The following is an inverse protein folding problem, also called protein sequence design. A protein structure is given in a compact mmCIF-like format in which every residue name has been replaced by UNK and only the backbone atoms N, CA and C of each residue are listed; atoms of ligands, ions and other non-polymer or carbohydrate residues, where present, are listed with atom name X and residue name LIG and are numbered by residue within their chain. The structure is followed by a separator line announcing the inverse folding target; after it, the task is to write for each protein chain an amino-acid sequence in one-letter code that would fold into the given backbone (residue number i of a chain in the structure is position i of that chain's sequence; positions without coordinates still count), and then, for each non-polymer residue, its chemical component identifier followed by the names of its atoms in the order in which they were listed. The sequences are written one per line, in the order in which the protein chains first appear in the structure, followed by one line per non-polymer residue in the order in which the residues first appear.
data_IF_243560858265
#
_entry.id   IF_243560858265
#
_cell.length_a   1.000
_cell.length_b   1.000
_cell.length_c   1.000
_cell.angle_alpha   90.00
_cell.angle_beta   90.00
_cell.angle_gamma   90.00
#
_symmetry.space_group_name_H-M   'P 1'
#
loop_
_entity.id
_entity.type
_entity.pdbx_description
1 polymer ?
#
# COMPACT_ATOMS: atom_id res chain seq x y z
N UNK A 1 13.18 8.28 16.86
CA UNK A 1 13.85 7.30 17.62
C UNK A 1 15.62 7.47 16.56
N UNK A 2 16.82 7.73 17.05
CA UNK A 2 18.31 8.63 16.87
C UNK A 2 18.42 7.03 15.63
N UNK A 3 19.07 7.93 14.64
CA UNK A 3 19.45 7.42 13.43
C UNK A 3 20.47 5.63 13.57
N UNK A 4 21.40 5.51 14.41
CA UNK A 4 21.95 4.86 15.07
C UNK A 4 21.43 3.66 15.87
N UNK A 5 20.04 4.07 16.06
CA UNK A 5 19.04 3.00 16.75
C UNK A 5 18.82 2.48 15.81
N UNK A 6 18.62 2.26 14.49
CA UNK A 6 17.82 1.94 13.49
C UNK A 6 19.25 0.98 12.65
N UNK A 7 20.45 1.21 13.11
CA UNK A 7 21.79 0.34 12.38
C UNK A 7 21.58 -0.40 12.76
N UNK A 8 21.38 -0.92 14.06
CA UNK A 8 21.09 -1.55 15.43
C UNK A 8 20.30 -2.56 14.94
N UNK A 9 19.20 -2.41 14.27
CA UNK A 9 18.02 -3.12 14.15
C UNK A 9 18.27 -3.81 12.51
N UNK A 10 19.29 -3.48 11.79
CA UNK A 10 19.72 -4.53 10.96
C UNK A 10 20.14 -5.75 10.73
N UNK A 11 18.83 -6.43 10.48
CA UNK A 11 19.33 -8.06 10.59
C UNK A 11 20.63 -8.76 9.31
N UNK A 12 20.71 -7.72 8.50
CA UNK A 12 21.55 -8.06 7.84
C UNK A 12 21.64 -6.21 6.30
N UNK A 13 22.66 -6.00 5.42
CA UNK A 13 22.64 -5.29 4.63
C UNK A 13 21.53 -4.12 4.01
N UNK A 14 20.58 -5.34 4.01
CA UNK A 14 19.47 -4.92 3.34
C UNK A 14 18.02 -5.07 4.11
N UNK A 15 17.79 -5.93 4.97
CA UNK A 15 16.51 -6.09 6.42
C UNK A 15 16.66 -5.64 7.51
N UNK A 16 15.36 -4.50 7.82
CA UNK A 16 15.27 -4.07 8.91
C UNK A 16 14.09 -4.18 9.52
N UNK A 17 14.53 -4.97 10.88
CA UNK A 17 13.33 -5.34 11.65
C UNK A 17 12.99 -4.00 12.84
N UNK A 18 11.78 -3.77 12.15
CA UNK A 18 11.20 -2.63 13.62
C UNK A 18 9.97 -3.36 14.36
N UNK A 19 9.95 -4.67 13.94
CA UNK A 19 8.82 -5.61 14.88
C UNK A 19 8.67 -5.20 15.87
N UNK A 20 7.61 -5.11 16.85
CA UNK A 20 7.41 -5.54 18.23
C UNK A 20 7.81 -4.13 18.54
N UNK A 21 8.00 -3.29 18.53
CA UNK A 21 8.44 -1.94 19.14
C UNK A 21 7.36 -0.90 19.28
N UNK A 22 6.22 -1.38 19.80
CA UNK A 22 5.04 -0.20 20.21
C UNK A 22 5.07 0.78 19.21
N UNK A 23 5.67 0.76 18.48
CA UNK A 23 5.62 2.32 17.04
C UNK A 23 4.15 2.49 16.97
N UNK A 24 4.17 3.95 17.21
CA UNK A 24 2.93 4.79 16.69
C UNK A 24 2.79 5.52 15.51
N UNK A 25 4.27 5.77 15.12
CA UNK A 25 4.64 6.53 14.48
C UNK A 25 5.93 5.82 13.17
N UNK A 26 5.75 6.08 11.63
CA UNK A 26 7.16 5.57 11.02
C UNK A 26 8.18 6.72 11.38
N UNK A 27 9.22 6.30 11.36
CA UNK A 27 10.73 6.85 11.09
C UNK A 27 11.04 7.60 9.95
N UNK A 28 9.74 7.56 9.36
CA UNK A 28 10.80 7.98 7.65
C UNK A 28 11.76 8.31 6.79
N UNK A 29 12.38 9.73 7.70
CA UNK A 29 13.34 10.22 7.02
C UNK A 29 14.92 9.28 7.67
N UNK A 30 14.70 8.86 8.80
CA UNK A 30 15.56 8.02 8.99
C UNK A 30 15.74 6.69 8.43
N UNK A 31 14.40 6.28 7.85
CA UNK A 31 14.48 4.82 6.88
C UNK A 31 14.87 5.49 5.08
N UNK A 32 14.77 6.77 5.32
CA UNK A 32 15.30 7.02 3.64
C UNK A 32 16.39 6.92 3.55
N UNK A 33 17.35 7.32 4.79
CA UNK A 33 19.23 7.78 4.91
C UNK A 33 19.50 5.97 4.68
N UNK A 34 18.99 4.83 4.54
CA UNK A 34 19.42 3.58 4.46
C UNK A 34 18.95 2.82 3.57
N UNK A 35 19.04 3.31 2.18
CA UNK A 35 18.84 2.94 0.70
C UNK A 35 18.94 1.56 0.58
N UNK A 36 19.64 0.89 1.19
CA UNK A 36 20.24 -0.22 0.77
C UNK A 36 19.12 -1.31 1.75
N UNK A 37 18.79 -0.60 2.77
CA UNK A 37 17.32 -1.48 3.38
C UNK A 37 16.02 -1.53 2.73
N UNK A 38 16.07 -3.05 1.82
CA UNK A 38 14.89 -3.33 0.82
C UNK A 38 13.98 -3.98 1.26
N UNK A 39 14.23 -4.51 2.12
CA UNK A 39 12.97 -5.28 3.52
C UNK A 39 12.88 -4.79 4.58
N UNK A 40 11.84 -4.53 5.07
CA UNK A 40 11.18 -3.34 6.11
C UNK A 40 9.89 -4.28 6.65
N UNK A 41 10.58 -5.09 8.09
CA UNK A 41 9.54 -5.61 9.18
C UNK A 41 9.21 -4.50 9.80
N UNK A 42 7.72 -4.17 10.27
CA UNK A 42 6.87 -2.89 11.11
C UNK A 42 5.51 -3.43 11.25
N UNK A 43 5.95 -4.87 11.86
CA UNK A 43 4.84 -5.82 11.98
C UNK A 43 4.40 -5.92 13.18
N UNK A 44 3.56 -5.76 14.36
CA UNK A 44 3.21 -5.56 15.47
C UNK A 44 3.45 -4.55 16.35
N UNK A 45 3.10 -3.43 15.43
CA UNK A 45 3.34 -2.43 16.35
C UNK A 45 1.53 -1.40 16.27
N UNK A 46 1.86 -0.20 16.61
CA UNK A 46 0.51 0.25 16.95
C UNK A 46 0.18 1.32 15.92
N UNK A 47 0.73 1.17 15.06
CA UNK A 47 0.31 2.23 13.71
C UNK A 47 -0.66 2.26 13.43
N UNK A 48 -1.19 3.17 13.13
CA UNK A 48 -2.56 4.19 12.68
C UNK A 48 -3.12 4.08 11.32
N UNK A 49 -1.82 5.02 11.18
CA UNK A 49 -1.75 5.83 9.35
C UNK A 49 -0.33 5.41 9.11
N UNK A 50 0.22 5.60 7.92
CA UNK A 50 1.59 5.82 7.41
C UNK A 50 1.42 7.35 6.68
N UNK A 51 2.58 8.40 6.93
CA UNK A 51 2.51 9.72 6.48
C UNK A 51 2.57 9.31 4.74
N UNK A 52 2.03 10.76 4.07
CA UNK A 52 2.63 10.46 2.36
C UNK A 52 4.00 10.50 2.39
N UNK A 53 4.87 11.00 3.09
CA UNK A 53 6.25 10.56 3.15
C UNK A 53 6.84 9.32 2.85
N UNK A 54 5.93 8.38 3.25
CA UNK A 54 6.80 6.83 3.46
C UNK A 54 6.20 6.44 1.94
N UNK A 55 5.50 6.64 1.27
CA UNK A 55 5.63 6.91 0.16
C UNK A 55 7.24 6.75 -1.02
N UNK A 56 8.03 7.80 -0.25
CA UNK A 56 9.49 8.26 -1.09
C UNK A 56 10.76 6.99 -0.80
N UNK A 57 10.13 5.81 0.06
CA UNK A 57 10.96 4.32 0.07
C UNK A 57 10.54 3.59 -0.81
N UNK A 58 10.92 4.61 -2.47
CA UNK A 58 10.65 3.94 -3.39
C UNK A 58 11.76 2.49 -3.73
N UNK A 59 12.73 2.44 -3.12
CA UNK A 59 13.94 1.34 -2.78
C UNK A 59 13.52 -0.11 -1.79
N UNK A 60 11.76 -0.30 -1.29
CA UNK A 60 11.91 -1.10 -0.94
C UNK A 60 11.01 -2.37 -1.89
N UNK A 61 11.73 -3.56 -1.58
CA UNK A 61 10.65 -4.77 -2.08
C UNK A 61 9.95 -5.66 -0.92
N UNK A 62 10.05 -5.79 0.07
CA UNK A 62 9.54 -6.33 1.19
C UNK A 62 9.36 -5.26 1.95
N UNK A 63 7.95 -5.51 2.23
CA UNK A 63 7.25 -4.76 3.80
C UNK A 63 6.26 -5.34 4.51
N UNK A 64 6.13 -5.84 5.45
CA UNK A 64 5.26 -6.38 6.58
C UNK A 64 5.03 -4.52 7.60
N UNK A 65 3.11 -4.85 6.93
CA UNK A 65 2.79 -4.29 8.39
C UNK A 65 1.75 -4.50 8.90
N UNK A 66 1.58 -5.94 9.07
CA UNK A 66 0.76 -6.92 9.85
C UNK A 66 0.72 -6.22 11.04
N UNK A 67 -0.43 -6.83 11.86
CA UNK A 67 -1.03 -7.06 12.98
C UNK A 67 -0.59 -5.19 13.50
N UNK A 68 -1.31 -4.14 12.89
CA UNK A 68 -1.29 -2.92 13.40
C UNK A 68 -2.48 -2.63 13.28
N UNK A 69 -2.67 -1.51 13.27
CA UNK A 69 -4.07 -0.68 13.52
C UNK A 69 -4.39 0.36 12.28
N UNK A 70 -4.29 -0.10 11.10
CA UNK A 70 -3.61 0.63 10.12
C UNK A 70 -5.45 1.03 9.27
N UNK A 71 -5.84 2.13 9.55
CA UNK A 71 -6.76 2.73 8.99
C UNK A 71 -7.20 2.86 7.31
N UNK A 72 -5.73 3.23 6.47
CA UNK A 72 -5.92 3.59 5.63
C UNK A 72 -4.07 3.82 5.02
N UNK A 73 -3.82 3.57 3.85
CA UNK A 73 -2.51 3.61 2.76
C UNK A 73 -2.75 4.85 2.65
N UNK A 74 -1.08 5.82 2.43
CA UNK A 74 -1.49 6.76 1.53
C UNK A 74 -2.08 7.05 0.23
N UNK A 75 -2.13 7.84 -0.24
CA UNK A 75 -2.42 8.13 -1.54
C UNK A 75 -1.99 7.71 -2.70
N UNK A 76 -0.67 8.14 -2.41
CA UNK A 76 0.09 7.74 -2.91
C UNK A 76 1.35 6.28 -3.05
N UNK A 77 0.45 5.80 -2.50
CA UNK A 77 1.44 4.21 -2.12
C UNK A 77 2.07 3.66 -3.34
N UNK A 78 0.99 3.24 -4.68
CA UNK A 78 1.32 3.41 -5.55
C UNK A 78 3.02 3.57 -6.31
N UNK A 79 3.33 4.76 -5.37
CA UNK A 79 4.78 5.07 -5.84
C UNK A 79 5.68 3.81 -5.51
N UNK A 80 5.14 3.36 -4.45
CA UNK A 80 6.45 2.04 -4.14
C UNK A 80 6.76 0.93 -5.29
N UNK A 81 6.86 1.52 -6.41
CA UNK A 81 6.93 0.37 -7.88
C UNK A 81 7.85 -0.77 -7.60
N UNK A 82 9.27 -1.00 -7.02
CA UNK A 82 9.69 -2.21 -6.69
C UNK A 82 8.87 -2.94 -5.50
N UNK A 83 8.04 -2.61 -4.90
CA UNK A 83 7.12 -3.43 -4.06
C UNK A 83 6.79 -4.79 -4.60
N UNK A 84 7.37 -5.85 -3.79
CA UNK A 84 6.94 -7.75 -4.33
C UNK A 84 6.43 -8.31 -3.26
N UNK A 85 6.61 -7.99 -2.37
CA UNK A 85 5.69 -8.47 -0.87
C UNK A 85 5.19 -7.03 -0.15
N UNK A 86 3.99 -7.53 0.17
CA UNK A 86 3.28 -6.53 1.03
C UNK A 86 2.36 -7.22 2.04
N UNK A 87 2.99 -7.66 2.95
CA UNK A 87 1.69 -7.75 4.46
C UNK A 87 1.12 -6.82 4.93
N UNK A 88 0.12 -7.01 5.15
CA UNK A 88 -1.17 -6.20 5.32
C UNK A 88 -2.15 -6.85 6.57
N UNK A 89 -1.68 -7.74 6.67
CA UNK A 89 -2.81 -8.95 7.43
C UNK A 89 -3.35 -8.20 8.82
N UNK A 90 -4.46 -8.25 9.25
CA UNK A 90 -4.65 -8.03 10.76
C UNK A 90 -4.48 -6.76 11.31
N UNK A 91 -5.02 -5.39 10.44
CA UNK A 91 -5.17 -3.95 10.41
C UNK A 91 -6.70 -3.84 9.97
N UNK A 92 -7.01 -2.55 9.56
CA UNK A 92 -8.57 -2.04 9.87
C UNK A 92 -8.77 -1.53 8.55
N UNK A 93 -8.36 -1.62 7.63
CA UNK A 93 -8.40 -1.41 6.22
C UNK A 93 -9.25 -1.70 5.97
N UNK A 94 -10.41 -0.81 5.47
CA UNK A 94 -11.83 -0.92 4.28
C UNK A 94 -11.60 -1.02 3.03
N UNK A 95 -10.55 -0.18 2.72
CA UNK A 95 -10.36 0.04 1.22
C UNK A 95 -9.05 -0.07 0.78
N UNK A 96 -8.37 0.45 -0.52
CA UNK A 96 -7.04 0.65 -1.06
C UNK A 96 -7.20 1.53 -1.62
N UNK A 97 -6.37 2.54 -1.44
CA UNK A 97 -5.80 3.83 -2.68
C UNK A 97 -5.82 3.53 -3.79
N UNK A 98 -6.53 4.37 -4.93
CA UNK A 98 -6.52 4.18 -6.29
C UNK A 98 -4.83 4.25 -6.97
N UNK A 99 -3.84 4.53 -6.15
CA UNK A 99 -3.00 4.39 -6.97
C UNK A 99 -2.36 2.67 -6.76
N UNK A 100 -2.64 2.22 -5.66
CA UNK A 100 -2.35 0.66 -5.30
C UNK A 100 -2.10 -0.40 -7.07
N UNK A 101 -2.96 0.20 -7.99
CA UNK A 101 -2.90 -0.05 -9.36
C UNK A 101 -1.37 -0.37 -9.76
N UNK A 102 -0.65 0.98 -9.29
CA UNK A 102 0.44 0.73 -9.60
C UNK A 102 1.62 0.03 -9.45
N UNK A 103 1.43 -0.27 -8.33
CA UNK A 103 2.52 -1.67 -7.78
C UNK A 103 2.71 -2.65 -8.40
N UNK A 104 2.68 -2.90 -10.09
CA UNK A 104 3.10 -3.76 -11.32
C UNK A 104 3.68 -5.23 -10.94
N UNK A 105 5.11 -4.73 -10.09
CA UNK A 105 5.68 -5.77 -9.44
C UNK A 105 5.02 -6.44 -8.40
N UNK A 106 3.97 -6.24 -7.56
CA UNK A 106 3.71 -6.63 -6.15
C UNK A 106 2.84 -8.39 -6.97
N UNK A 107 3.91 -9.13 -6.29
CA UNK A 107 3.58 -11.11 -6.54
C UNK A 107 3.20 -11.33 -5.00
N UNK A 108 2.73 -10.70 -4.16
CA UNK A 108 2.74 -11.20 -3.01
C UNK A 108 1.98 -10.37 -2.44
N UNK A 109 0.62 -10.71 -1.50
CA UNK A 109 -0.37 -9.81 -0.70
C UNK A 109 -1.08 -10.58 0.14
N UNK A 110 -1.45 -10.09 1.30
CA UNK A 110 -2.14 -10.92 2.59
C UNK A 110 -2.80 -9.78 2.67
N UNK A 111 -3.99 -9.28 3.06
CA UNK A 111 -5.39 -8.23 3.64
C UNK A 111 -6.20 -9.42 4.54
N UNK A 112 -5.90 -10.12 4.81
CA UNK A 112 -6.69 -11.13 5.77
C UNK A 112 -6.55 -10.31 6.92
N UNK A 113 -8.05 -10.53 7.46
CA UNK A 113 -8.09 -9.87 9.30
C UNK A 113 -8.31 -8.40 9.25
N UNK A 114 -8.84 -8.09 7.87
CA UNK A 114 -8.61 -6.53 7.75
C UNK A 114 -10.49 -6.73 7.51
N UNK A 115 -11.27 -5.57 7.89
CA UNK A 115 -13.00 -5.30 7.80
C UNK A 115 -13.16 -4.78 5.86
N UNK A 116 -12.33 -5.37 5.05
CA UNK A 116 -12.36 -4.77 3.41
C UNK A 116 -13.73 -4.77 2.94
N UNK A 117 -14.13 -3.56 2.55
CA UNK A 117 -15.34 -3.00 1.84
C UNK A 117 -15.38 -4.85 0.28
N UNK A 118 -16.84 -4.89 0.33
CA UNK A 118 -17.63 -6.23 -0.41
C UNK A 118 -16.30 -6.53 -1.46
N UNK A 119 -16.17 -5.14 -2.87
CA UNK A 119 -15.27 -5.59 -3.53
C UNK A 119 -13.73 -6.09 -3.47
N UNK A 120 -13.06 -5.54 -2.11
CA UNK A 120 -11.66 -6.11 -2.49
C UNK A 120 -11.85 -7.37 -1.19
N UNK A 121 -13.03 -7.62 -0.49
CA UNK A 121 -13.06 -8.56 0.27
C UNK A 121 -13.53 -10.17 -1.12
N UNK A 122 -14.06 -9.64 -1.87
CA UNK A 122 -14.16 -11.30 -2.91
C UNK A 122 -13.08 -11.34 -3.81
N UNK A 123 -12.57 -10.52 -4.32
CA UNK A 123 -11.46 -10.61 -4.71
C UNK A 123 -10.23 -10.72 -4.05
N UNK A 124 -9.56 -10.26 -2.49
CA UNK A 124 -8.49 -11.09 -1.65
C UNK A 124 -8.63 -12.33 -1.82
N UNK A 125 -9.80 -13.07 -1.47
CA UNK A 125 -9.70 -14.43 -1.32
C UNK A 125 -8.96 -15.04 0.13
N UNK A 126 -8.24 -16.28 0.24
CA UNK A 126 -7.38 -16.28 1.66
C UNK A 126 -6.56 -16.08 0.66
N UNK A 127 -5.29 -16.32 2.17
CA UNK A 127 -3.75 -16.53 1.96
C UNK A 127 -3.38 -17.18 2.85
N UNK A 128 -3.40 -18.58 2.61
CA UNK A 128 -2.63 -19.58 3.82
C UNK A 128 -1.43 -20.36 3.16
N UNK A 129 -1.15 -19.95 1.70
CA UNK A 129 -0.06 -20.34 0.94
C UNK A 129 0.30 -19.60 -0.01
N UNK A 130 1.68 -19.69 -0.76
CA UNK A 130 2.22 -18.44 -1.14
C UNK A 130 1.30 -18.56 -2.63
N UNK A 131 1.03 -19.65 -3.09
CA UNK A 131 0.31 -19.58 -4.59
C UNK A 131 -1.33 -18.57 -4.32
N UNK A 132 -1.59 -19.48 -3.06
CA UNK A 132 -2.88 -18.03 -2.54
C UNK A 132 -2.54 -16.95 -2.38
N UNK A 133 -2.12 -16.10 -1.45
CA UNK A 133 -1.37 -15.05 -1.64
C UNK A 133 -0.64 -14.54 -3.16
N UNK A 134 0.21 -14.84 -3.77
CA UNK A 134 0.09 -14.36 -5.09
C UNK A 134 -0.97 -14.28 -5.80
N UNK A 135 -2.03 -15.07 -5.93
CA UNK A 135 -3.56 -15.05 -6.74
C UNK A 135 -3.97 -13.79 -5.58
N UNK A 136 -4.01 -13.63 -4.65
CA UNK A 136 -4.85 -12.32 -3.62
C UNK A 136 -3.80 -10.84 -4.30
N UNK A 137 -2.64 -11.09 -4.55
CA UNK A 137 -1.91 -9.98 -4.62
C UNK A 137 -2.87 -9.10 -6.90
N UNK A 138 -1.96 -10.44 -7.72
CA UNK A 138 -2.89 -10.48 -8.95
C UNK A 138 -4.71 -10.08 -8.96
N UNK A 139 -5.18 -10.58 -8.33
CA UNK A 139 -7.03 -9.86 -8.53
C UNK A 139 -7.15 -8.66 -7.70
N UNK A 140 -6.19 -8.30 -6.80
CA UNK A 140 -6.38 -7.23 -6.47
C UNK A 140 -6.22 -6.37 -7.13
N UNK A 141 -4.97 -6.11 -7.72
CA UNK A 141 -4.21 -5.27 -8.81
C UNK A 141 -5.36 -5.27 -9.98
N UNK A 142 -5.95 -6.38 -10.64
CA UNK A 142 -7.17 -6.05 -11.32
C UNK A 142 -8.20 -5.61 -11.36
N UNK A 143 -8.56 -5.72 -9.74
CA UNK A 143 -10.08 -5.47 -9.62
C UNK A 143 -9.52 -3.84 -9.07
N UNK A 144 -8.35 -2.95 -8.59
CA UNK A 144 -8.46 -1.68 -8.53
C UNK A 144 -7.60 -0.89 -10.12
N UNK A 145 -7.43 -1.92 -10.33
CA UNK A 145 -6.98 -1.49 -12.07
C UNK A 145 -8.18 -1.08 -12.76
N UNK A 146 -9.36 -1.86 -12.51
CA UNK A 146 -10.68 -1.66 -13.24
C UNK A 146 -11.85 -0.76 -12.64
N UNK A 147 -11.45 -0.82 -11.38
CA UNK A 147 -12.31 0.56 -10.70
C UNK A 147 -11.32 1.80 -11.48
N UNK A 148 -10.09 2.09 -11.22
CA UNK A 148 -9.34 3.33 -11.67
C UNK A 148 -9.60 3.55 -12.92
N UNK A 149 -10.05 2.66 -14.01
CA UNK A 149 -10.25 3.19 -15.09
C UNK A 149 -11.44 3.32 -15.36
N UNK A 150 -12.59 2.89 -15.10
CA UNK A 150 -13.86 3.07 -14.73
C UNK A 150 -14.13 4.47 -14.31
N UNK A 151 -13.48 4.81 -13.15
CA UNK A 151 -13.82 6.25 -12.57
C UNK A 151 -12.91 7.34 -13.81
N UNK A 152 -12.08 6.83 -14.55
CA UNK A 152 -11.47 7.76 -15.73
C UNK A 152 -12.28 8.14 -16.83
N UNK A 153 -12.76 7.10 -16.73
CA UNK A 153 -14.14 7.09 -18.18
C UNK A 153 -15.35 8.03 -17.59
N UNK A 154 -15.67 7.95 -16.49
CA UNK A 154 -16.72 8.23 -15.71
C UNK A 154 -16.49 10.19 -15.90
N UNK A 155 -15.05 10.34 -15.03
CA UNK A 155 -14.53 11.73 -15.51
C UNK A 155 -14.75 12.00 -16.59
N UNK A 156 -13.96 11.91 -17.69
CA UNK A 156 -13.78 12.25 -18.93
C UNK A 156 -15.28 12.37 -19.36
N UNK A 157 -16.10 11.64 -19.31
CA UNK A 157 -17.69 11.70 -19.94
C UNK A 157 -18.38 12.73 -19.12
N UNK A 158 -17.95 13.16 -18.02
CA UNK A 158 -18.60 14.01 -17.19
C UNK A 158 -18.09 15.62 -17.86
N UNK A 159 -16.66 15.79 -17.87
CA UNK A 159 -16.02 17.26 -18.30
C UNK A 159 -16.32 17.37 -19.87
N UNK A 160 -17.08 16.16 -20.93
CA UNK A 160 -17.13 16.59 -22.00
C UNK A 160 -18.79 16.87 -22.10
N UNK A 161 -19.59 16.45 -20.92
CA UNK A 161 -20.99 16.64 -20.73
C UNK A 161 -21.11 18.43 -20.40
N UNK A 162 -20.29 18.98 -19.76
CA UNK A 162 -20.14 20.15 -19.41
C UNK A 162 -19.50 20.79 -20.15
N UNK A 163 -18.69 20.76 -20.87
CA UNK A 163 -18.24 21.12 -21.72
C UNK A 163 -19.37 21.61 -23.23
N UNK A 164 -19.75 20.64 -23.44
CA UNK A 164 -21.16 20.56 -24.52
C UNK A 164 -22.01 21.79 -24.05
N UNK A 165 -22.59 21.85 -22.79
CA UNK A 165 -23.43 22.47 -22.07
C UNK A 165 -23.22 23.95 -22.11
N UNK A 166 -21.79 23.90 -21.50
CA UNK A 166 -21.36 25.76 -21.66
C UNK A 166 -21.61 25.83 -23.18
N UNK A 167 -20.86 25.47 -23.79
CA UNK A 167 -20.68 26.00 -25.89
C UNK A 167 -22.46 26.28 -25.71
N UNK A 168 -23.73 25.71 -25.43
CA UNK A 168 -24.56 25.75 -25.79
C UNK A 168 -25.35 27.35 -25.19
N UNK A 169 -25.09 27.31 -23.67
CA UNK A 169 -25.12 28.40 -22.89
C UNK A 169 -24.79 30.02 -23.31
N UNK A 170 -23.05 29.61 -24.55
CA UNK A 170 -22.72 30.84 -24.66
C UNK A 170 -23.17 30.99 -26.43
N UNK A 171 -24.36 30.34 -27.12
CA UNK A 171 -24.88 30.31 -28.17
C UNK A 171 -26.04 31.54 -28.29
#
# INVERSE_FOLDING_TARGET
MPKESLREKLINDNELDLSLNNLETVPVKDLAALPKATHLDLSNNLLTFLPDSFCSLIHLVKLDLSKNALTELPKLFGQLENLQHLDLLGNQLKTLPRDFCQLKKLKWLDLKDNPLGEGLKKNAGHCLNEIECKKCATRILMYVTDLDEQLELQSQAKKKKQEEAEAKQKR
#
